data_IF_641195513616
#
_entry.id   IF_641195513616
#
_cell.length_a   1.000
_cell.length_b   1.000
_cell.length_c   1.000
_cell.angle_alpha   90.00
_cell.angle_beta   90.00
_cell.angle_gamma   90.00
#
_symmetry.space_group_name_H-M   'P 1'
#
loop_
_entity.id
_entity.type
_entity.pdbx_description
1 polymer ?
#
# COMPACT_ATOMS: atom_id res chain seq x y z
N UNK A 1 5.51 -18.90 30.37
CA UNK A 1 6.69 -17.52 30.45
C UNK A 1 6.49 -17.18 29.09
N UNK A 2 5.41 -15.98 29.18
CA UNK A 2 5.33 -15.51 27.99
C UNK A 2 6.20 -14.03 28.27
N UNK A 3 7.28 -13.56 28.31
CA UNK A 3 8.06 -12.93 27.81
C UNK A 3 7.58 -11.93 27.08
N UNK A 4 7.01 -10.94 27.11
CA UNK A 4 6.75 -9.77 25.77
C UNK A 4 8.12 -9.66 25.16
N UNK A 5 8.23 -10.43 24.27
CA UNK A 5 9.22 -10.08 23.15
C UNK A 5 9.89 -8.62 22.12
N UNK A 6 10.05 -7.83 23.09
CA UNK A 6 9.93 -6.43 22.82
C UNK A 6 11.09 -6.30 21.54
N UNK A 7 10.64 -6.38 20.22
CA UNK A 7 11.79 -6.16 19.32
C UNK A 7 12.32 -4.76 19.04
N UNK A 8 13.54 -4.36 18.95
CA UNK A 8 14.16 -3.56 19.00
C UNK A 8 14.04 -3.14 17.36
N UNK A 9 13.51 -2.88 16.32
CA UNK A 9 13.79 -1.91 15.36
C UNK A 9 14.97 -0.92 15.30
N UNK A 10 15.71 -0.35 16.19
CA UNK A 10 16.87 0.61 15.76
C UNK A 10 17.89 -0.68 15.73
N UNK A 11 17.79 -1.72 16.23
CA UNK A 11 19.54 -2.31 15.88
C UNK A 11 19.11 -3.25 14.39
N UNK A 12 20.16 -3.46 13.90
CA UNK A 12 20.02 -4.64 12.63
C UNK A 12 19.87 -5.58 12.74
N UNK A 13 19.07 -5.74 12.09
CA UNK A 13 18.53 -7.32 12.15
C UNK A 13 19.58 -8.44 11.20
N UNK A 14 20.58 -9.37 11.74
CA UNK A 14 21.10 -10.21 10.83
C UNK A 14 20.04 -11.25 10.23
N UNK A 15 21.22 -11.23 8.92
CA UNK A 15 20.69 -12.29 7.92
C UNK A 15 21.47 -13.28 7.57
N UNK A 16 20.85 -14.57 7.65
CA UNK A 16 22.08 -15.74 7.62
C UNK A 16 20.84 -16.33 6.54
N UNK A 17 22.24 -17.28 5.80
CA UNK A 17 22.02 -17.85 4.48
C UNK A 17 22.05 -19.37 5.47
N UNK A 18 20.34 -20.36 5.10
CA UNK A 18 20.61 -21.38 5.20
C UNK A 18 21.62 -22.41 4.14
N UNK A 19 21.85 -23.44 4.34
CA UNK A 19 22.49 -24.24 3.25
C UNK A 19 21.42 -25.79 3.82
N UNK A 20 21.59 -26.26 2.70
CA UNK A 20 20.79 -27.64 2.62
C UNK A 20 21.88 -28.65 2.90
N UNK A 21 22.89 -28.38 2.29
CA UNK A 21 24.39 -29.18 3.01
C UNK A 21 24.93 -28.46 4.46
N UNK A 22 25.15 -29.53 5.46
CA UNK A 22 25.70 -29.41 6.21
C UNK A 22 26.92 -28.44 6.96
N UNK A 23 28.02 -28.39 6.04
CA UNK A 23 29.18 -27.93 5.75
C UNK A 23 29.05 -26.12 5.88
N UNK A 24 28.73 -25.66 7.13
CA UNK A 24 28.93 -24.61 7.94
C UNK A 24 28.44 -23.57 6.71
N UNK A 25 26.88 -22.85 7.87
CA UNK A 25 26.50 -21.49 6.65
C UNK A 25 27.52 -20.91 6.52
N UNK A 26 27.95 -20.39 5.24
CA UNK A 26 28.34 -19.21 4.78
C UNK A 26 28.55 -17.69 5.81
N UNK A 27 29.24 -17.55 6.21
CA UNK A 27 29.26 -16.61 7.85
C UNK A 27 29.61 -15.06 7.01
N UNK A 28 28.82 -14.66 5.69
CA UNK A 28 28.89 -13.37 5.51
C UNK A 28 27.77 -12.93 5.86
N UNK A 29 28.44 -12.00 7.45
CA UNK A 29 26.59 -11.53 7.79
C UNK A 29 25.89 -10.52 7.35
N UNK A 30 25.33 -10.52 6.63
CA UNK A 30 24.10 -9.57 6.60
C UNK A 30 23.78 -8.32 7.19
N UNK A 31 23.06 -7.70 7.29
CA UNK A 31 22.70 -7.11 8.41
C UNK A 31 21.41 -6.24 7.44
N UNK A 32 19.99 -5.85 7.96
CA UNK A 32 19.21 -5.16 7.27
C UNK A 32 18.25 -4.29 9.03
N UNK A 33 18.48 -3.12 7.77
CA UNK A 33 17.50 -2.18 8.86
C UNK A 33 16.06 -2.35 8.90
N UNK A 34 15.49 -3.19 9.03
CA UNK A 34 13.89 -3.33 9.37
C UNK A 34 13.15 -2.37 10.61
N UNK A 35 13.06 -1.62 9.53
CA UNK A 35 11.94 -0.50 10.59
C UNK A 35 10.28 -0.57 10.43
N UNK A 36 9.48 -0.20 11.26
CA UNK A 36 7.93 -0.43 11.46
C UNK A 36 7.46 -0.23 9.95
N UNK A 37 7.98 0.95 9.31
CA UNK A 37 7.37 0.89 8.06
C UNK A 37 7.64 -0.18 7.08
N UNK A 38 8.35 -0.98 6.37
CA UNK A 38 8.40 -1.99 6.18
C UNK A 38 6.83 -2.69 6.61
N UNK A 39 6.24 -3.20 7.92
CA UNK A 39 5.75 -3.64 8.36
C UNK A 39 4.39 -3.10 8.17
N UNK A 40 4.70 -2.91 7.54
CA UNK A 40 2.28 -1.52 6.75
C UNK A 40 1.98 -2.76 6.22
N UNK A 41 2.54 -3.77 4.85
CA UNK A 41 2.08 -4.11 4.35
C UNK A 41 3.35 -5.55 4.09
N UNK A 42 2.63 -6.78 2.92
CA UNK A 42 3.69 -7.39 2.83
C UNK A 42 4.09 -7.35 1.95
N UNK A 43 3.38 -6.44 0.93
CA UNK A 43 4.06 -6.03 -0.28
C UNK A 43 5.36 -5.34 -0.03
N UNK A 44 5.19 -4.29 1.04
CA UNK A 44 6.27 -3.14 1.07
C UNK A 44 7.63 -4.09 2.42
N UNK A 45 7.58 -5.21 2.61
CA UNK A 45 8.47 -6.15 3.17
C UNK A 45 8.87 -6.18 1.85
N UNK A 46 8.22 -7.03 1.20
CA UNK A 46 8.51 -8.07 0.09
C UNK A 46 9.49 -7.12 -0.78
N UNK A 47 8.87 -5.79 -0.93
CA UNK A 47 10.06 -4.45 -1.97
C UNK A 47 11.21 -4.38 -1.41
N UNK A 48 10.94 -3.93 -0.23
CA UNK A 48 12.33 -3.85 0.62
C UNK A 48 13.31 -4.95 0.66
N UNK A 49 12.65 -6.06 0.66
CA UNK A 49 13.78 -7.49 0.96
C UNK A 49 14.54 -7.13 -0.20
N UNK A 50 13.59 -7.38 -1.20
CA UNK A 50 13.89 -7.04 -2.77
C UNK A 50 15.09 -6.59 -3.03
N UNK A 51 15.61 -5.38 -2.55
CA UNK A 51 16.32 -4.27 -3.37
C UNK A 51 17.26 -4.69 -2.06
N UNK A 52 17.63 -5.49 -1.37
CA UNK A 52 18.84 -6.02 -0.85
C UNK A 52 19.32 -7.52 -1.65
N UNK A 53 18.17 -8.12 -1.67
CA UNK A 53 18.62 -9.63 -2.53
C UNK A 53 18.85 -9.61 -3.91
N UNK A 54 18.81 -8.46 -4.47
CA UNK A 54 19.30 -8.68 -5.89
C UNK A 54 20.73 -9.60 -6.26
N UNK A 55 21.58 -9.03 -5.18
CA UNK A 55 23.08 -9.93 -5.63
C UNK A 55 23.14 -11.48 -4.62
N UNK A 56 22.40 -11.53 -4.09
CA UNK A 56 22.10 -12.90 -3.21
C UNK A 56 21.84 -14.41 -3.88
N UNK A 57 22.80 -15.04 -3.58
CA UNK A 57 22.55 -17.08 -4.12
C UNK A 57 20.88 -17.59 -4.07
N UNK A 58 20.78 -18.21 -4.61
CA UNK A 58 19.51 -18.52 -4.42
C UNK A 58 19.60 -19.19 -3.16
N UNK A 59 18.26 -19.56 -2.42
CA UNK A 59 18.40 -20.41 -1.52
C UNK A 59 17.60 -19.43 0.18
N UNK A 60 17.55 -20.49 1.08
CA UNK A 60 16.60 -20.02 2.21
C UNK A 60 17.50 -19.21 3.20
N UNK A 61 16.71 -17.62 3.64
CA UNK A 61 17.14 -17.26 4.48
C UNK A 61 16.64 -16.65 5.59
N UNK A 62 17.09 -16.61 6.88
CA UNK A 62 16.72 -16.35 8.22
C UNK A 62 17.23 -15.18 8.10
N UNK A 63 15.67 -14.41 8.75
CA UNK A 63 16.64 -12.65 9.37
C UNK A 63 16.25 -13.20 10.51
N UNK A 64 17.42 -12.53 11.86
CA UNK A 64 17.26 -12.76 13.22
C UNK A 64 17.27 -11.40 13.56
N UNK A 65 16.82 -11.47 14.95
CA UNK A 65 16.59 -10.19 16.08
C UNK A 65 17.75 -10.35 16.80
N UNK A 66 17.90 -9.56 17.68
CA UNK A 66 19.08 -9.66 18.68
C UNK A 66 18.10 -9.87 19.58
N UNK A 67 18.35 -10.91 20.42
CA UNK A 67 16.94 -11.08 21.56
C UNK A 67 17.72 -10.35 23.15
N UNK A 68 19.53 -11.08 22.88
CA UNK A 68 19.92 -10.85 24.25
C UNK A 68 21.09 -10.47 23.91
N UNK A 69 21.91 -9.16 24.32
CA UNK A 69 23.20 -8.74 23.54
C UNK A 69 24.06 -9.44 24.66
N UNK A 70 25.07 -10.01 23.69
CA UNK A 70 26.46 -10.51 24.24
C UNK A 70 27.21 -9.88 25.11
N UNK A 71 27.20 -10.44 26.07
CA UNK A 71 28.42 -9.60 27.29
C UNK A 71 29.73 -10.55 26.43
N UNK A 72 31.28 -9.99 27.60
CA UNK A 72 32.48 -10.68 27.16
C UNK A 72 32.29 -12.22 27.32
N UNK A 73 31.72 -13.27 28.14
CA UNK A 73 31.11 -14.47 28.62
C UNK A 73 30.52 -15.02 27.63
N UNK A 74 29.23 -14.16 26.92
CA UNK A 74 28.51 -15.13 26.70
C UNK A 74 27.73 -14.15 24.91
N UNK A 75 27.87 -15.18 24.58
CA UNK A 75 27.30 -15.14 22.74
C UNK A 75 26.01 -14.70 22.62
N UNK A 76 26.25 -13.32 21.77
CA UNK A 76 24.57 -12.57 21.38
C UNK A 76 23.56 -13.84 20.92
N UNK A 77 22.52 -13.67 21.62
CA UNK A 77 21.44 -14.78 21.16
C UNK A 77 20.53 -13.94 20.68
N UNK A 78 19.87 -14.51 18.93
CA UNK A 78 19.39 -14.17 18.03
C UNK A 78 18.61 -15.47 17.97
N UNK A 79 17.15 -14.70 17.62
CA UNK A 79 15.97 -15.20 17.31
C UNK A 79 15.10 -14.89 15.90
N UNK A 80 14.76 -16.01 15.51
CA UNK A 80 14.32 -15.83 14.18
C UNK A 80 12.98 -14.74 13.85
N UNK A 81 12.93 -13.87 13.42
CA UNK A 81 12.21 -13.06 13.02
C UNK A 81 11.34 -13.30 11.70
N UNK A 82 11.72 -14.06 10.79
CA UNK A 82 11.09 -14.48 9.61
C UNK A 82 12.18 -15.32 8.77
N UNK A 83 11.64 -16.13 7.90
CA UNK A 83 12.77 -16.86 6.65
C UNK A 83 11.49 -16.93 5.73
N UNK A 84 12.47 -16.66 4.76
CA UNK A 84 11.87 -16.08 3.03
C UNK A 84 12.92 -17.30 2.60
N UNK A 85 12.37 -17.82 1.50
CA UNK A 85 13.49 -17.97 0.16
C UNK A 85 13.59 -16.87 -1.05
N UNK A 86 14.78 -17.13 -1.55
CA UNK A 86 15.24 -15.99 -2.70
C UNK A 86 15.77 -17.26 -3.97
N UNK A 87 14.70 -16.90 -5.03
CA UNK A 87 15.45 -17.36 -6.05
C UNK A 87 15.90 -16.19 -7.34
N UNK A 88 17.56 -16.81 -7.65
CA UNK A 88 17.86 -15.55 -8.59
C UNK A 88 18.05 -14.16 -8.06
N UNK A 89 17.70 -13.99 -7.26
CA UNK A 89 17.63 -12.46 -5.89
C UNK A 89 16.46 -11.65 -6.05
N UNK A 90 15.55 -12.57 -6.31
CA UNK A 90 13.80 -12.21 -5.99
C UNK A 90 13.42 -13.02 -4.68
N UNK A 91 13.15 -12.73 -3.98
CA UNK A 91 12.15 -13.60 -3.04
C UNK A 91 11.21 -13.42 -3.50
N UNK A 92 10.51 -14.90 -3.52
CA UNK A 92 9.89 -15.99 -3.38
C UNK A 92 8.63 -16.42 -2.63
N UNK A 93 9.26 -16.72 -1.60
CA UNK A 93 8.62 -17.34 -0.62
C UNK A 93 8.46 -16.56 0.74
N UNK A 94 7.35 -16.10 1.68
CA UNK A 94 8.07 -15.81 2.78
C UNK A 94 7.09 -16.84 3.69
N UNK A 95 7.93 -17.55 4.63
CA UNK A 95 7.36 -18.91 5.52
C UNK A 95 6.41 -18.00 6.63
N UNK A 96 4.87 -18.76 7.14
CA UNK A 96 4.57 -18.35 8.00
C UNK A 96 4.84 -18.61 9.60
N UNK A 97 4.90 -20.47 9.26
CA UNK A 97 5.54 -21.15 10.18
C UNK A 97 6.21 -21.28 9.92
N UNK A 98 7.19 -21.36 10.93
CA UNK A 98 8.32 -22.03 11.32
C UNK A 98 8.72 -23.68 11.21
N UNK A 99 9.26 -24.14 10.46
CA UNK A 99 9.21 -25.72 10.36
C UNK A 99 9.60 -26.73 11.87
N UNK A 100 10.50 -25.89 12.35
CA UNK A 100 10.71 -26.50 13.78
C UNK A 100 10.05 -26.61 14.88
N UNK A 101 9.74 -25.12 15.07
CA UNK A 101 8.73 -24.62 16.07
C UNK A 101 7.63 -24.85 16.34
N UNK A 102 6.94 -25.11 14.67
CA UNK A 102 5.32 -25.06 14.33
C UNK A 102 4.87 -23.76 14.60
N UNK A 103 5.32 -22.53 15.39
CA UNK A 103 5.19 -21.77 15.74
C UNK A 103 4.83 -20.54 14.62
N UNK A 104 3.46 -19.83 14.24
CA UNK A 104 3.96 -18.51 13.30
C UNK A 104 4.91 -17.54 13.50
N UNK A 105 6.12 -17.01 12.35
CA UNK A 105 6.93 -16.25 13.07
C UNK A 105 6.26 -14.56 13.43
N UNK A 106 6.97 -14.38 14.14
CA UNK A 106 6.66 -12.76 14.83
C UNK A 106 6.24 -11.36 13.71
N UNK A 107 6.97 -11.97 12.32
CA UNK A 107 6.84 -10.78 11.64
C UNK A 107 5.22 -10.42 11.15
N UNK A 108 4.45 -11.86 11.58
CA UNK A 108 3.06 -12.08 11.01
C UNK A 108 2.14 -11.55 12.03
N UNK A 109 2.24 -11.21 13.00
CA UNK A 109 1.75 -10.92 13.86
C UNK A 109 2.12 -9.17 14.15
N UNK A 110 2.79 -8.73 13.50
CA UNK A 110 2.88 -7.04 13.17
C UNK A 110 1.88 -6.64 12.02
N UNK A 111 2.40 -7.77 10.72
CA UNK A 111 1.32 -7.67 9.43
C UNK A 111 0.13 -7.61 10.28
N UNK A 112 -0.59 -8.52 10.84
CA UNK A 112 -1.94 -8.97 11.38
C UNK A 112 -2.29 -7.28 12.48
N UNK A 113 -1.70 -6.50 12.82
CA UNK A 113 -1.96 -5.35 13.63
C UNK A 113 -1.78 -4.34 12.89
N UNK A 114 -1.03 -4.09 12.08
CA UNK A 114 -0.84 -3.11 10.80
C UNK A 114 -1.96 -3.47 9.39
N UNK A 115 -2.82 -4.55 9.32
CA UNK A 115 -4.16 -4.72 8.58
C UNK A 115 -4.99 -3.99 9.87
N UNK A 116 -5.28 -4.66 10.99
CA UNK A 116 -6.79 -4.25 11.69
C UNK A 116 -6.50 -2.72 11.74
N UNK A 117 -5.69 -1.85 12.31
CA UNK A 117 -5.00 -0.36 11.67
C UNK A 117 -5.75 0.01 10.95
N UNK A 118 -5.41 -0.41 9.35
CA UNK A 118 -6.08 -0.28 8.13
C UNK A 118 -7.39 -0.06 8.20
N UNK A 119 -7.56 -1.56 8.35
CA UNK A 119 -9.42 -1.47 8.44
C UNK A 119 -10.19 -0.57 9.04
N UNK A 120 -9.85 -0.59 10.42
CA UNK A 120 -10.24 0.73 10.70
C UNK A 120 -10.35 2.03 10.24
N UNK A 121 -9.15 2.43 9.98
CA UNK A 121 -8.87 3.51 9.20
C UNK A 121 -9.86 3.69 8.25
N UNK A 122 -9.80 2.71 7.50
CA UNK A 122 -10.63 2.90 6.11
C UNK A 122 -12.40 3.00 6.82
N UNK A 123 -12.74 2.42 7.54
CA UNK A 123 -14.51 2.64 8.22
C UNK A 123 -14.36 4.20 8.95
N UNK A 124 -13.46 4.56 9.03
CA UNK A 124 -13.93 5.99 10.11
C UNK A 124 -13.57 6.94 8.38
N UNK A 125 -12.40 6.91 7.31
CA UNK A 125 -12.92 7.65 6.26
C UNK A 125 -14.48 7.14 5.84
N UNK A 126 -14.91 6.12 5.64
CA UNK A 126 -16.31 5.82 5.19
C UNK A 126 -17.17 6.43 5.70
N UNK A 127 -17.30 6.49 6.92
CA UNK A 127 -17.75 7.11 7.99
C UNK A 127 -18.02 8.91 7.84
N UNK A 128 -16.82 9.07 7.79
CA UNK A 128 -16.77 10.84 7.01
C UNK A 128 -17.19 10.95 6.12
N UNK A 129 -16.70 10.39 5.05
CA UNK A 129 -17.82 10.61 3.65
C UNK A 129 -18.87 10.28 3.34
N UNK A 130 -19.70 9.10 4.55
CA UNK A 130 -20.83 9.82 4.32
C UNK A 130 -21.66 10.36 5.02
N UNK A 131 -20.77 10.95 6.20
CA UNK A 131 -22.19 12.52 6.73
C UNK A 131 -21.42 13.04 5.94
N UNK A 132 -20.39 13.66 5.51
CA UNK A 132 -20.17 14.53 4.29
C UNK A 132 -20.97 14.45 3.12
N UNK A 133 -21.63 13.84 2.84
CA UNK A 133 -22.46 13.62 1.45
C UNK A 133 -23.92 13.48 2.51
N UNK A 134 -24.36 13.40 3.56
CA UNK A 134 -25.54 13.40 4.05
C UNK A 134 -25.56 15.17 4.44
N UNK A 135 -24.69 16.08 4.36
CA UNK A 135 -24.79 16.94 5.11
C UNK A 135 -24.94 18.07 3.91
N UNK A 136 -24.73 17.66 2.51
CA UNK A 136 -25.13 18.27 1.67
C UNK A 136 -26.25 18.89 1.14
N UNK A 137 -26.55 20.83 1.26
CA UNK A 137 -27.77 21.43 1.72
C UNK A 137 -28.48 21.02 0.04
N UNK A 138 -29.66 20.09 -0.27
CA UNK A 138 -30.15 20.43 -1.16
C UNK A 138 -30.83 21.82 -1.58
N UNK A 139 -30.00 21.89 -2.85
CA UNK A 139 -29.79 23.36 -3.07
C UNK A 139 -31.53 23.27 -3.61
N UNK A 140 -32.70 24.35 -2.81
CA UNK A 140 -34.06 24.46 -3.32
C UNK A 140 -33.53 25.11 -4.62
N UNK A 141 -34.19 24.11 -5.60
CA UNK A 141 -34.56 24.18 -7.20
C UNK A 141 -35.90 25.17 -7.07
N UNK A 142 -35.57 26.84 -6.86
CA UNK A 142 -36.67 27.58 -7.30
C UNK A 142 -37.06 27.60 -8.86
N UNK A 143 -38.05 27.16 -8.76
CA UNK A 143 -38.68 26.88 -10.49
C UNK A 143 -39.33 28.31 -10.99
N UNK A 144 -38.08 28.76 -12.00
CA UNK A 144 -38.07 30.04 -12.42
C UNK A 144 -39.65 29.82 -13.53
N UNK A 145 -40.64 30.18 -12.79
CA UNK A 145 -41.73 30.63 -13.51
C UNK A 145 -40.66 31.34 -15.09
N UNK A 146 -41.56 30.08 -16.44
CA UNK A 146 -41.64 31.11 -17.72
C UNK A 146 -42.22 32.59 -17.80
N UNK A 147 -41.37 33.28 -17.97
CA UNK A 147 -41.96 34.66 -18.65
C UNK A 147 -41.97 34.20 -20.08
N UNK A 148 -43.17 33.93 -20.28
CA UNK A 148 -43.74 33.72 -22.02
C UNK A 148 -42.95 35.07 -22.65
N UNK A 149 -41.37 35.16 -23.23
CA UNK A 149 -41.45 36.23 -24.89
C UNK A 149 -42.80 35.97 -25.62
N UNK A 150 -43.55 37.04 -25.44
CA UNK A 150 -44.08 37.55 -26.56
C UNK A 150 -43.68 37.50 -27.68
N UNK A 151 -43.43 36.75 -29.08
CA UNK A 151 -42.63 36.87 -30.27
C UNK A 151 -43.55 38.40 -31.18
N UNK A 152 -41.79 38.44 -31.52
CA UNK A 152 -42.57 40.19 -31.98
C UNK A 152 -43.32 39.34 -33.44
N UNK A 153 -44.48 40.51 -33.77
CA UNK A 153 -44.77 39.84 -34.90
C UNK A 153 -44.26 40.25 -36.14
N UNK A 154 -43.85 39.33 -37.05
CA UNK A 154 -43.42 39.72 -38.48
C UNK A 154 -43.97 40.50 -39.00
N UNK A 155 -43.80 41.78 -39.10
CA UNK A 155 -44.14 42.71 -40.18
C UNK A 155 -43.74 42.07 -41.77
N UNK A 156 -44.83 41.82 -42.93
CA UNK A 156 -44.84 41.30 -44.17
C UNK A 156 -44.30 42.32 -44.84
N UNK A 157 -43.21 42.65 -46.01
CA UNK A 157 -42.74 43.78 -46.72
C UNK A 157 -43.79 43.45 -48.16
N UNK A 158 -43.88 44.81 -48.06
CA UNK A 158 -44.53 45.64 -49.03
C UNK A 158 -44.43 44.86 -50.35
N UNK A 159 -45.27 44.24 -51.32
CA UNK A 159 -44.97 43.71 -52.92
C UNK A 159 -45.04 45.04 -53.65
N UNK A 160 -43.55 45.54 -54.14
CA UNK A 160 -43.02 47.29 -54.77
C UNK A 160 -43.70 46.75 -56.46
N UNK A 161 -44.78 47.06 -56.77
CA UNK A 161 -45.25 46.93 -58.42
C UNK A 161 -44.67 48.29 -58.69
N UNK A 162 -43.78 48.16 -59.21
CA UNK A 162 -43.91 49.34 -60.59
C UNK A 162 -43.75 48.89 -61.82
N UNK A 163 -44.57 49.47 -62.74
CA UNK A 163 -45.13 49.45 -64.24
C UNK A 163 -44.00 49.78 -65.11
N UNK A 164 -43.73 48.54 -65.88
CA UNK A 164 -43.19 48.88 -67.58
C UNK A 164 -44.16 49.85 -67.95
N UNK A 165 -43.15 51.08 -68.49
CA UNK A 165 -43.76 52.02 -69.02
C UNK A 165 -43.00 51.66 -71.06
N UNK A 166 -44.25 51.68 -71.41
CA UNK A 166 -43.57 51.56 -73.16
C UNK A 166 -42.92 52.50 -73.63
N UNK A 167 -42.11 52.05 -74.73
CA UNK A 167 -41.76 53.06 -75.45
C UNK A 167 -42.46 54.21 -76.38
N UNK A 168 -41.85 54.98 -76.62
CA UNK A 168 -41.85 55.66 -77.81
C UNK A 168 -40.45 55.79 -78.27
N UNK A 169 -39.72 55.93 -79.95
CA UNK A 169 -39.12 56.36 -80.46
C UNK A 169 -39.96 56.38 -81.87
#
# INVERSE_FOLDING_TARGET
MDDEIKINFNKPMLVLKIRDTYKAPYHKNKYLNVTKKHLESTAELKKFLQEYTLNWSSGMYDLQFLLVAGDYNRSPIYSTFMRFDVREGKVVKIWKISPYTKKEYMVWDFLKVSRKKRVAAKKRKVKRNAVKKAKKPKKKVVKKKKLVKKKPKKVKPKKVVKKVKKKKK
#
